data_IF_046577201322
#
_entry.id   IF_046577201322
#
_cell.length_a   1.000
_cell.length_b   1.000
_cell.length_c   1.000
_cell.angle_alpha   90.00
_cell.angle_beta   90.00
_cell.angle_gamma   90.00
#
_symmetry.space_group_name_H-M   'P 1'
#
loop_
_entity.id
_entity.type
_entity.pdbx_description
1 polymer ?
#
# COMPACT_ATOMS: atom_id res chain seq x y z
N UNK A 1 -15.07 8.52 -7.24
CA UNK A 1 -13.83 8.37 -6.25
C UNK A 1 -13.80 8.46 -4.84
N UNK A 2 -13.23 7.38 -4.04
CA UNK A 2 -13.45 7.95 -2.52
C UNK A 2 -12.72 9.36 -2.28
N UNK A 3 -12.75 9.75 -1.11
CA UNK A 3 -11.79 10.99 -1.16
C UNK A 3 -11.01 10.54 0.00
N UNK A 4 -11.21 10.18 1.28
CA UNK A 4 -10.52 9.62 2.68
C UNK A 4 -10.15 8.28 2.58
N UNK A 5 -10.15 7.36 1.64
CA UNK A 5 -9.82 6.03 1.10
C UNK A 5 -9.54 5.87 -0.32
N UNK A 6 -7.88 4.90 -0.57
CA UNK A 6 -7.41 4.56 -1.46
C UNK A 6 -8.52 3.69 -2.62
N UNK A 7 -9.04 3.65 -3.62
CA UNK A 7 -9.77 3.24 -4.42
C UNK A 7 -9.12 2.02 -4.85
N UNK A 8 -7.46 2.06 -5.31
CA UNK A 8 -6.63 1.14 -5.96
C UNK A 8 -5.11 1.60 -5.72
N UNK A 9 -4.84 0.83 -5.10
CA UNK A 9 -3.00 1.02 -4.64
C UNK A 9 -2.08 0.26 -5.94
N UNK A 10 -1.54 0.73 -6.62
CA UNK A 10 -0.60 0.26 -7.91
C UNK A 10 0.50 0.11 -7.23
N UNK A 11 1.20 -0.83 -7.62
CA UNK A 11 2.96 -1.33 -7.05
C UNK A 11 3.00 -1.50 -8.47
N UNK A 12 4.49 -1.10 -8.54
CA UNK A 12 5.16 -1.41 -9.97
C UNK A 12 6.42 -2.23 -9.32
N UNK A 13 6.82 -3.33 -10.06
CA UNK A 13 7.92 -4.26 -9.74
C UNK A 13 8.58 -4.06 -10.68
N UNK A 14 10.47 -3.74 -10.71
CA UNK A 14 10.97 -3.80 -12.08
C UNK A 14 11.93 -4.61 -12.06
N UNK A 15 11.97 -5.54 -12.63
CA UNK A 15 13.23 -6.82 -12.70
C UNK A 15 13.89 -6.61 -13.94
N UNK A 16 15.19 -6.18 -13.81
CA UNK A 16 15.91 -6.30 -14.64
C UNK A 16 17.13 -7.12 -14.35
N UNK A 17 18.02 -7.87 -15.86
CA UNK A 17 19.18 -8.65 -16.14
C UNK A 17 19.89 -8.19 -15.69
N UNK A 18 20.62 -8.19 -14.91
CA UNK A 18 21.98 -7.45 -14.52
C UNK A 18 23.63 -7.52 -15.66
N UNK A 19 23.55 -8.76 -16.50
CA UNK A 19 24.39 -8.63 -17.44
C UNK A 19 24.14 -8.21 -19.01
N UNK A 20 22.84 -7.79 -18.74
CA UNK A 20 22.07 -6.83 -20.14
C UNK A 20 22.37 -5.46 -19.68
N UNK A 21 22.92 -4.86 -19.01
CA UNK A 21 22.75 -3.20 -18.82
C UNK A 21 23.94 -3.25 -18.47
N UNK A 22 24.36 -1.82 -17.83
CA UNK A 22 25.78 -1.09 -17.80
C UNK A 22 26.20 -1.56 -16.33
N UNK A 23 27.24 -1.32 -15.80
CA UNK A 23 27.57 -1.24 -14.22
C UNK A 23 26.90 0.02 -13.56
N UNK A 24 26.25 -0.50 -12.26
CA UNK A 24 25.77 0.65 -11.76
C UNK A 24 24.43 0.80 -12.25
N UNK A 25 24.23 0.12 -13.24
CA UNK A 25 22.67 0.47 -13.75
C UNK A 25 21.29 0.85 -12.19
N UNK A 26 21.33 -0.39 -12.08
CA UNK A 26 20.20 -1.14 -11.04
C UNK A 26 20.66 -0.18 -10.01
N UNK A 27 21.58 0.50 -9.07
CA UNK A 27 21.79 2.15 -8.19
C UNK A 27 21.17 2.55 -8.48
N UNK A 28 21.64 3.22 -9.60
CA UNK A 28 21.36 4.69 -10.41
C UNK A 28 19.66 4.72 -10.62
N UNK A 29 19.11 3.67 -11.52
CA UNK A 29 18.04 3.74 -11.59
C UNK A 29 17.04 3.73 -10.19
N UNK A 30 17.26 2.98 -9.38
CA UNK A 30 16.91 3.30 -7.64
C UNK A 30 17.13 4.36 -7.12
N UNK A 31 17.98 5.23 -7.24
CA UNK A 31 18.02 6.15 -6.40
C UNK A 31 17.44 7.43 -6.89
N UNK A 32 17.47 6.84 -8.66
CA UNK A 32 16.92 7.89 -9.85
C UNK A 32 15.27 8.00 -9.08
N UNK A 33 14.37 6.61 -9.11
CA UNK A 33 13.31 6.54 -8.66
C UNK A 33 12.69 6.70 -7.59
N UNK A 34 13.21 7.17 -6.18
CA UNK A 34 13.22 7.45 -5.28
C UNK A 34 13.13 8.89 -4.99
N UNK A 35 13.88 9.98 -6.09
CA UNK A 35 13.70 11.00 -6.22
C UNK A 35 12.50 11.45 -6.86
N UNK A 36 11.91 10.31 -7.86
CA UNK A 36 10.82 10.83 -8.20
C UNK A 36 9.53 9.94 -7.95
N UNK A 37 9.47 9.89 -6.67
CA UNK A 37 8.45 9.65 -5.70
C UNK A 37 7.29 10.58 -5.10
N UNK A 38 8.04 11.63 -4.95
CA UNK A 38 7.62 13.12 -4.57
C UNK A 38 6.55 14.08 -5.21
N UNK A 39 7.41 13.98 -6.78
CA UNK A 39 6.70 14.58 -7.54
C UNK A 39 5.69 14.03 -8.36
N UNK A 40 5.86 12.26 -8.05
CA UNK A 40 4.50 11.67 -8.33
C UNK A 40 3.26 11.45 -7.93
N UNK A 41 3.25 11.83 -6.61
CA UNK A 41 2.20 12.29 -5.91
C UNK A 41 1.93 13.07 -5.66
N UNK A 42 2.54 14.30 -5.57
CA UNK A 42 2.15 15.32 -6.17
C UNK A 42 1.40 15.61 -7.25
N UNK A 43 1.78 14.82 -8.68
CA UNK A 43 0.82 15.44 -9.34
C UNK A 43 -0.79 14.02 -9.08
N UNK A 44 -0.16 13.46 -8.45
CA UNK A 44 -1.32 12.29 -8.27
C UNK A 44 -2.77 13.28 -7.17
N UNK A 45 -1.66 13.74 -5.97
CA UNK A 45 -2.90 14.51 -5.60
C UNK A 45 -3.70 15.54 -5.96
N UNK A 46 -2.90 16.20 -7.35
CA UNK A 46 -3.28 17.61 -8.06
C UNK A 46 -4.57 17.03 -9.11
N UNK A 47 -4.25 15.62 -9.79
CA UNK A 47 -5.34 15.09 -10.54
C UNK A 47 -6.68 14.66 -9.60
N UNK A 48 -6.09 14.08 -8.65
CA UNK A 48 -7.44 14.04 -7.06
C UNK A 48 -8.29 14.83 -7.17
N UNK A 49 -7.48 16.19 -6.59
CA UNK A 49 -8.33 17.45 -6.43
C UNK A 49 -9.06 18.08 -7.29
N UNK A 50 -8.64 17.90 -8.73
CA UNK A 50 -9.26 18.35 -9.69
C UNK A 50 -10.38 17.42 -10.23
N UNK A 51 -10.66 16.34 -9.38
CA UNK A 51 -12.09 15.66 -9.76
C UNK A 51 -13.04 16.39 -9.11
N UNK A 52 -14.52 16.34 -9.93
CA UNK A 52 -15.65 17.12 -10.17
C UNK A 52 -16.18 16.38 -8.40
N UNK A 53 -16.63 17.50 -7.36
CA UNK A 53 -16.68 16.61 -6.23
C UNK A 53 -18.24 15.76 -5.65
N UNK A 54 -19.22 16.35 -6.89
CA UNK A 54 -20.49 15.36 -7.19
C UNK A 54 -20.11 13.78 -7.33
N UNK A 55 -18.62 13.26 -7.98
CA UNK A 55 -17.97 12.28 -8.02
C UNK A 55 -17.20 11.58 -7.14
N UNK A 56 -17.08 12.72 -6.01
CA UNK A 56 -16.64 12.37 -4.71
C UNK A 56 -17.31 11.58 -3.29
N UNK A 57 -17.10 10.31 -2.86
CA UNK A 57 -18.29 9.95 -1.67
C UNK A 57 -16.95 9.54 -0.85
N UNK A 58 -17.24 10.03 0.38
CA UNK A 58 -16.47 9.87 1.72
C UNK A 58 -16.99 8.61 2.39
N UNK A 59 -16.16 7.42 3.09
CA UNK A 59 -16.74 6.05 3.13
C UNK A 59 -16.90 6.74 4.78
N UNK A 60 -18.04 6.23 5.79
CA UNK A 60 -18.00 6.20 7.39
C UNK A 60 -16.96 5.47 7.75
N UNK A 61 -16.49 6.03 9.05
CA UNK A 61 -15.37 5.38 9.82
C UNK A 61 -15.27 3.68 9.96
N UNK A 62 -17.41 3.50 10.35
CA UNK A 62 -17.69 2.08 10.63
C UNK A 62 -17.27 1.30 9.12
N UNK A 63 -17.64 2.07 7.81
CA UNK A 63 -17.61 1.11 6.95
C UNK A 63 -16.25 0.70 6.68
N UNK A 64 -14.94 1.61 6.80
CA UNK A 64 -13.67 1.73 6.39
C UNK A 64 -13.23 0.63 7.86
N UNK A 65 -13.12 0.44 8.74
CA UNK A 65 -13.43 -0.30 9.88
C UNK A 65 -13.76 -1.86 9.56
N UNK A 66 -15.31 -2.10 8.70
CA UNK A 66 -15.18 -3.12 8.11
C UNK A 66 -14.93 -3.57 7.17
N UNK A 67 -14.39 -2.94 6.05
CA UNK A 67 -13.19 -3.47 4.75
C UNK A 67 -12.18 -3.63 5.86
N UNK A 68 -11.11 -3.12 6.40
CA UNK A 68 -9.88 -3.89 7.29
C UNK A 68 -9.82 -4.75 7.67
N UNK A 69 -11.63 -5.36 8.46
CA UNK A 69 -11.37 -6.46 9.33
C UNK A 69 -11.88 -7.52 7.68
N UNK A 70 -12.14 -7.40 6.82
CA UNK A 70 -13.02 -8.14 5.84
C UNK A 70 -11.10 -8.57 4.95
N UNK A 71 -10.05 -7.08 4.74
CA UNK A 71 -8.93 -7.49 4.22
C UNK A 71 -8.21 -8.66 5.38
N UNK A 72 -8.15 -8.06 6.28
CA UNK A 72 -7.45 -8.94 7.69
C UNK A 72 -7.69 -10.38 7.51
N UNK A 73 -8.99 -10.90 7.25
CA UNK A 73 -9.23 -12.15 7.38
C UNK A 73 -8.96 -12.47 5.95
N UNK A 74 -8.89 -12.22 5.15
CA UNK A 74 -8.37 -12.84 3.64
C UNK A 74 -6.16 -12.71 4.33
N UNK A 75 -5.95 -11.62 4.44
CA UNK A 75 -4.78 -11.97 4.74
C UNK A 75 -4.01 -13.30 5.78
N UNK A 76 -5.23 -13.67 6.54
CA UNK A 76 -4.70 -14.94 7.59
C UNK A 76 -5.46 -15.73 7.23
N UNK A 77 -6.08 -16.03 6.08
CA UNK A 77 -6.70 -17.57 4.90
C UNK A 77 -5.21 -17.46 4.29
N UNK A 78 -4.84 -16.27 3.02
CA UNK A 78 -3.88 -16.62 2.49
C UNK A 78 -2.46 -16.85 3.26
N UNK A 79 -2.12 -16.67 4.60
CA UNK A 79 -1.06 -17.11 5.44
C UNK A 79 -1.54 -18.47 5.63
N UNK A 80 -2.39 -19.03 6.12
CA UNK A 80 -2.73 -19.89 5.97
C UNK A 80 -2.98 -21.43 4.96
N UNK A 81 -3.56 -20.92 3.98
CA UNK A 81 -2.97 -21.25 2.41
C UNK A 81 -1.64 -21.67 1.91
N UNK A 82 -0.23 -21.15 2.70
CA UNK A 82 0.92 -20.68 2.50
C UNK A 82 1.03 -19.77 1.18
N UNK A 83 0.30 -18.78 0.81
CA UNK A 83 0.41 -18.15 -0.17
C UNK A 83 1.22 -16.57 0.63
N UNK A 84 0.81 -16.23 1.43
CA UNK A 84 1.85 -15.13 2.24
C UNK A 84 2.63 -16.15 3.33
N UNK A 85 3.89 -15.59 3.12
CA UNK A 85 4.60 -15.77 3.95
C UNK A 85 4.24 -14.92 5.82
N UNK A 86 4.29 -16.08 6.84
CA UNK A 86 3.73 -15.39 8.37
C UNK A 86 4.81 -14.84 8.98
N UNK A 87 6.05 -14.70 8.75
CA UNK A 87 7.24 -13.85 9.07
C UNK A 87 6.83 -12.09 8.56
N UNK A 88 6.87 -11.90 7.30
CA UNK A 88 5.95 -11.13 6.34
C UNK A 88 5.05 -10.47 6.69
N UNK A 89 4.02 -11.16 6.88
CA UNK A 89 2.42 -10.85 7.75
C UNK A 89 2.74 -10.26 8.60
N UNK A 90 3.68 -10.63 9.89
CA UNK A 90 4.06 -9.79 11.07
C UNK A 90 4.71 -9.03 10.83
N UNK A 91 5.59 -8.68 10.48
CA UNK A 91 6.26 -7.41 10.14
C UNK A 91 5.50 -6.02 9.24
N UNK A 92 4.90 -6.75 8.10
CA UNK A 92 4.00 -5.76 7.67
C UNK A 92 2.63 -5.51 8.60
N UNK A 93 2.09 -6.18 9.35
CA UNK A 93 1.09 -5.58 10.55
C UNK A 93 1.57 -5.00 11.52
N UNK A 94 3.10 -4.87 12.35
CA UNK A 94 4.00 -4.06 12.51
C UNK A 94 4.13 -2.57 11.99
N UNK A 95 4.76 -2.69 10.78
CA UNK A 95 4.56 -1.04 10.11
C UNK A 95 3.47 -0.82 9.61
N UNK A 96 2.09 -1.08 9.58
CA UNK A 96 1.03 -0.80 9.63
C UNK A 96 0.47 -0.18 11.35
N UNK A 97 0.58 -0.62 12.14
CA UNK A 97 0.71 -0.24 13.57
C UNK A 97 1.67 0.70 13.77
N UNK A 98 3.01 0.82 13.42
CA UNK A 98 3.41 2.14 14.01
C UNK A 98 3.10 3.11 13.13
N UNK A 99 2.28 3.58 11.70
CA UNK A 99 1.86 4.68 11.28
C UNK A 99 0.83 4.92 12.20
N UNK A 100 -0.57 3.91 12.54
CA UNK A 100 -1.71 4.47 12.92
C UNK A 100 -1.89 3.23 14.64
N UNK A 101 -1.30 3.88 15.39
CA UNK A 101 -1.66 2.85 16.79
C UNK A 101 -3.07 1.79 17.15
N UNK A 102 -3.82 3.25 16.32
CA UNK A 102 -5.51 3.22 16.81
C UNK A 102 -6.54 2.16 15.82
N UNK A 103 -5.21 1.43 14.66
CA UNK A 103 -5.92 0.17 13.82
C UNK A 103 -6.92 -0.67 14.78
N UNK A 104 -7.87 -1.46 15.02
CA UNK A 104 -8.72 -2.24 15.36
C UNK A 104 -8.00 -3.63 15.45
N UNK A 105 -6.64 -3.94 14.19
CA UNK A 105 -5.95 -4.88 14.61
C UNK A 105 -4.86 -5.60 15.44
N UNK A 106 -4.10 -3.98 15.08
CA UNK A 106 -3.42 -3.78 16.72
C UNK A 106 -2.91 -4.33 17.12
N UNK A 107 -4.76 -4.26 18.27
CA UNK A 107 -4.47 -5.49 19.86
C UNK A 107 -4.94 -6.71 19.68
N UNK A 108 -4.79 -7.38 18.55
CA UNK A 108 -5.52 -8.54 18.29
C UNK A 108 -4.11 -9.44 17.88
N UNK A 109 -3.96 -10.66 18.33
CA UNK A 109 -2.86 -11.88 18.24
C UNK A 109 -2.88 -12.13 16.75
N UNK A 110 -1.91 -12.41 16.00
CA UNK A 110 -1.64 -12.76 14.86
C UNK A 110 -2.13 -11.97 13.64
N UNK A 111 -1.26 -12.57 12.58
CA UNK A 111 -1.63 -12.14 11.22
C UNK A 111 -1.25 -13.39 9.96
#
# INVERSE_FOLDING_TARGET
>A
MFDNVPVVNITIELIIRPNSFPAGFSLNSREWLIQQISTSFAMIKRLEDAIPTKYKYSISKEEVENYEKLFREQRIRFTKDGIYDPVMMGVLKRARCSVERTRFECSLGGE
#
